data_IF_827643084732
#
_entry.id   IF_827643084732
#
_cell.length_a   1.000
_cell.length_b   1.000
_cell.length_c   1.000
_cell.angle_alpha   90.00
_cell.angle_beta   90.00
_cell.angle_gamma   90.00
#
_symmetry.space_group_name_H-M   'P 1'
#
loop_
_entity.id
_entity.type
_entity.pdbx_description
1 polymer ?
#
# COMPACT_ATOMS: atom_id res chain seq x y z
N UNK A 1 8.00 -54.95 -27.22
CA UNK A 1 9.09 -54.88 -27.10
C UNK A 1 9.11 -53.97 -25.86
N UNK A 2 10.11 -54.99 -24.13
CA UNK A 2 10.78 -54.59 -23.61
C UNK A 2 10.39 -53.47 -22.56
N UNK A 3 10.00 -53.03 -21.42
CA UNK A 3 10.05 -53.46 -20.10
C UNK A 3 11.28 -52.97 -19.65
N UNK A 4 11.12 -52.24 -18.43
CA UNK A 4 12.61 -52.02 -17.72
C UNK A 4 11.77 -52.22 -16.16
N UNK A 5 12.10 -52.73 -15.48
CA UNK A 5 11.93 -52.98 -13.82
C UNK A 5 12.75 -52.14 -12.70
N UNK A 6 12.39 -51.34 -12.02
CA UNK A 6 13.34 -51.59 -10.73
C UNK A 6 12.86 -51.46 -9.86
N UNK A 7 12.20 -52.63 -8.88
CA UNK A 7 11.60 -52.49 -7.40
C UNK A 7 13.16 -52.13 -6.64
N UNK A 8 12.68 -51.29 -5.30
CA UNK A 8 13.50 -51.24 -4.03
C UNK A 8 12.63 -51.73 -2.56
N UNK A 9 12.28 -52.65 -2.05
CA UNK A 9 11.59 -52.80 -1.49
C UNK A 9 12.48 -52.58 -0.18
N UNK A 10 12.23 -52.05 1.36
CA UNK A 10 12.53 -52.94 2.57
C UNK A 10 11.25 -51.73 3.48
N UNK A 11 10.47 -52.52 4.45
CA UNK A 11 10.49 -53.40 5.12
C UNK A 11 11.25 -53.17 6.82
N UNK A 12 10.44 -52.86 7.79
CA UNK A 12 9.50 -53.34 9.15
C UNK A 12 10.62 -53.59 10.46
N UNK A 13 10.41 -53.46 11.45
CA UNK A 13 10.20 -53.36 13.05
C UNK A 13 10.80 -52.53 14.04
N UNK A 14 10.48 -52.18 15.30
CA UNK A 14 9.78 -52.82 16.05
C UNK A 14 9.15 -52.34 16.74
N UNK A 15 7.84 -52.62 17.69
CA UNK A 15 7.61 -52.20 19.04
C UNK A 15 8.04 -52.39 19.78
N UNK A 16 8.39 -52.02 21.21
CA UNK A 16 8.42 -52.06 22.71
C UNK A 16 7.91 -50.58 23.65
N UNK A 17 7.47 -50.64 24.46
CA UNK A 17 7.16 -51.47 25.58
C UNK A 17 6.19 -50.70 26.23
N UNK A 18 4.62 -50.80 26.70
CA UNK A 18 4.12 -50.59 28.28
C UNK A 18 5.49 -51.24 29.32
N UNK A 19 5.55 -50.39 30.05
CA UNK A 19 5.92 -50.37 31.44
C UNK A 19 4.98 -50.25 32.58
N UNK A 20 3.82 -50.65 32.73
CA UNK A 20 2.58 -50.49 33.70
C UNK A 20 3.84 -50.96 35.41
N UNK A 21 4.40 -50.53 36.19
CA UNK A 21 4.99 -50.51 37.22
C UNK A 21 3.39 -50.59 38.46
N UNK A 22 2.60 -51.63 38.21
CA UNK A 22 2.03 -51.82 39.88
C UNK A 22 2.97 -52.11 40.82
N UNK A 23 3.29 -51.18 41.92
CA UNK A 23 3.32 -51.69 43.65
C UNK A 23 2.00 -51.00 44.44
N UNK A 24 0.97 -52.04 44.48
CA UNK A 24 0.38 -51.86 45.44
C UNK A 24 1.10 -51.90 46.96
N UNK A 25 0.56 -50.75 47.97
CA UNK A 25 0.80 -51.12 49.06
C UNK A 25 -0.32 -49.88 49.94
N UNK A 26 -1.10 -50.56 50.86
CA UNK A 26 -2.10 -50.34 51.71
C UNK A 26 -1.82 -49.81 52.26
N UNK A 27 -2.54 -48.43 53.32
CA UNK A 27 -2.67 -48.32 54.66
C UNK A 27 -1.77 -46.84 55.19
N UNK A 28 -2.10 -45.77 55.73
CA UNK A 28 -2.00 -44.75 56.23
C UNK A 28 -3.57 -43.73 56.22
N UNK A 29 -3.77 -43.47 56.83
CA UNK A 29 -4.66 -42.18 57.23
C UNK A 29 -3.67 -41.08 57.41
N UNK A 30 -3.94 -39.65 56.38
CA UNK A 30 -3.31 -38.19 56.77
C UNK A 30 -3.79 -37.43 55.66
N UNK A 31 -4.84 -37.09 55.50
CA UNK A 31 -5.85 -35.71 54.92
C UNK A 31 -4.43 -34.20 55.55
N UNK A 32 -3.54 -34.27 54.43
CA UNK A 32 -2.59 -32.70 54.36
C UNK A 32 -2.04 -32.44 52.96
N UNK A 33 -3.12 -32.08 52.04
CA UNK A 33 -2.80 -32.19 50.87
C UNK A 33 -2.06 -31.06 50.63
N UNK A 34 -0.42 -31.40 50.54
CA UNK A 34 0.33 -29.99 50.45
C UNK A 34 0.52 -30.25 48.71
N UNK A 35 0.17 -28.38 48.44
CA UNK A 35 -0.16 -28.52 46.53
C UNK A 35 1.34 -28.19 46.21
N UNK A 36 1.85 -29.18 45.33
CA UNK A 36 2.85 -29.11 45.03
C UNK A 36 2.21 -28.18 43.42
N UNK A 37 2.38 -26.84 43.57
CA UNK A 37 2.15 -26.46 41.99
C UNK A 37 3.06 -26.82 41.10
N UNK A 38 2.41 -27.86 40.20
CA UNK A 38 3.35 -28.02 39.50
C UNK A 38 3.62 -26.80 38.05
N UNK A 39 4.62 -26.69 37.96
CA UNK A 39 5.07 -24.80 36.80
C UNK A 39 4.78 -25.37 35.94
N UNK A 40 3.78 -25.84 35.26
CA UNK A 40 3.72 -25.30 34.08
C UNK A 40 3.85 -24.05 33.21
N UNK A 41 5.51 -24.57 32.52
CA UNK A 41 6.36 -23.82 31.95
C UNK A 41 5.43 -23.02 30.51
N UNK A 42 4.33 -22.31 31.13
CA UNK A 42 3.85 -21.38 30.23
C UNK A 42 4.90 -20.97 28.94
N UNK A 43 4.24 -21.17 27.96
CA UNK A 43 5.26 -20.91 26.35
C UNK A 43 4.65 -19.12 26.78
N UNK A 44 5.42 -18.39 26.80
CA UNK A 44 5.29 -17.07 27.04
C UNK A 44 4.94 -16.55 25.21
N UNK A 45 3.98 -16.38 25.04
CA UNK A 45 3.26 -15.41 23.48
C UNK A 45 4.96 -14.52 23.33
N UNK A 46 5.46 -14.40 22.19
CA UNK A 46 6.63 -13.05 21.56
C UNK A 46 5.55 -12.05 22.33
N UNK A 47 6.36 -11.58 22.78
CA UNK A 47 5.95 -10.29 23.77
C UNK A 47 5.82 -9.22 22.38
N UNK A 48 4.66 -8.33 21.33
CA UNK A 48 4.15 -7.17 20.38
C UNK A 48 4.38 -6.22 20.92
N UNK A 49 5.18 -5.77 20.16
CA UNK A 49 5.82 -4.25 20.29
C UNK A 49 4.83 -3.25 19.87
N UNK A 50 4.09 -2.17 20.61
CA UNK A 50 3.31 -1.49 19.77
C UNK A 50 4.34 -0.28 19.58
N UNK A 51 3.59 -0.05 17.99
CA UNK A 51 4.78 0.96 17.07
C UNK A 51 3.67 2.45 17.22
N UNK A 52 4.39 3.60 17.28
CA UNK A 52 3.95 4.71 17.12
C UNK A 52 3.75 5.59 15.58
N UNK A 53 1.70 5.22 15.37
CA UNK A 53 1.62 5.59 13.82
C UNK A 53 2.22 6.94 13.39
N UNK A 54 2.38 7.81 14.15
CA UNK A 54 3.48 9.12 13.61
C UNK A 54 4.46 8.76 13.24
N UNK A 55 5.45 7.49 13.55
CA UNK A 55 6.41 6.97 12.63
C UNK A 55 6.33 6.86 10.89
N UNK A 56 5.38 6.59 10.20
CA UNK A 56 4.58 6.02 9.19
C UNK A 56 3.83 7.43 8.33
N UNK A 57 4.03 8.50 9.20
CA UNK A 57 2.96 9.67 8.81
C UNK A 57 3.46 9.74 7.32
N UNK A 58 2.59 10.20 6.65
CA UNK A 58 2.91 10.60 5.37
C UNK A 58 1.68 11.75 4.61
N UNK A 59 1.76 12.78 4.65
CA UNK A 59 0.10 13.80 3.77
C UNK A 59 -0.66 13.10 4.50
N UNK A 60 -1.20 13.19 5.80
CA UNK A 60 -2.07 12.75 6.89
C UNK A 60 -2.60 11.38 6.57
N UNK A 61 -2.08 10.57 5.63
CA UNK A 61 -1.70 8.67 5.96
C UNK A 61 -0.66 8.26 6.54
N UNK A 62 -0.83 6.94 6.95
CA UNK A 62 0.25 6.28 7.16
C UNK A 62 0.48 5.01 6.50
N UNK A 63 1.63 5.11 6.03
CA UNK A 63 1.98 4.49 4.92
C UNK A 63 3.55 3.34 5.96
N UNK A 64 3.15 2.31 5.25
CA UNK A 64 4.14 1.32 5.72
C UNK A 64 3.94 0.24 4.83
N UNK A 65 5.48 -0.11 5.21
CA UNK A 65 6.05 -1.78 4.25
C UNK A 65 6.08 -2.92 5.53
N UNK A 66 5.33 -4.55 4.99
CA UNK A 66 5.49 -5.27 5.89
C UNK A 66 6.35 -6.00 5.15
N UNK A 67 7.65 -6.68 5.41
CA UNK A 67 8.74 -7.62 5.13
C UNK A 67 7.48 -8.97 5.07
N UNK A 68 8.24 -9.43 3.44
CA UNK A 68 7.49 -11.02 3.05
C UNK A 68 8.75 -12.38 3.08
N UNK A 69 8.66 -13.33 3.12
CA UNK A 69 9.63 -14.20 2.78
C UNK A 69 10.27 -14.38 1.74
N UNK A 70 9.61 -13.71 0.62
CA UNK A 70 10.19 -14.14 -0.25
C UNK A 70 10.95 -12.71 -0.97
N UNK A 71 11.47 -12.01 0.10
CA UNK A 71 12.24 -10.60 0.07
C UNK A 71 11.47 -9.03 -0.32
N UNK A 72 10.09 -9.32 -1.19
CA UNK A 72 9.24 -8.46 -1.07
C UNK A 72 8.83 -7.98 -0.01
N UNK A 73 7.72 -6.78 0.06
CA UNK A 73 7.11 -6.07 0.91
C UNK A 73 5.58 -5.95 0.30
N UNK A 74 4.15 -6.68 1.85
CA UNK A 74 3.11 -5.70 1.32
C UNK A 74 3.56 -4.32 1.97
N UNK A 75 2.87 -3.51 1.06
CA UNK A 75 2.51 -1.56 1.26
C UNK A 75 1.24 -1.79 2.13
N UNK A 76 1.23 -1.01 2.69
CA UNK A 76 -0.13 -0.88 3.55
C UNK A 76 -0.14 0.63 4.08
N UNK A 77 -1.89 1.03 3.56
CA UNK A 77 -1.82 2.33 3.75
C UNK A 77 -2.96 3.03 5.08
N UNK A 78 -2.58 3.19 6.00
CA UNK A 78 -4.13 3.51 6.73
C UNK A 78 -4.29 4.94 6.85
N UNK A 79 -5.96 5.12 6.98
CA UNK A 79 -6.70 6.61 7.40
C UNK A 79 -6.90 6.13 8.68
N UNK A 80 -7.17 7.41 9.27
CA UNK A 80 -8.74 7.48 10.41
C UNK A 80 -9.52 6.18 10.38
N UNK A 81 -9.98 6.09 9.00
CA UNK A 81 -10.94 4.74 9.42
C UNK A 81 -11.63 3.85 8.17
N UNK A 82 -9.96 3.58 7.83
CA UNK A 82 -9.96 2.35 6.32
C UNK A 82 -8.45 2.15 6.60
N UNK A 83 -8.32 0.71 6.27
CA UNK A 83 -6.35 0.12 5.82
C UNK A 83 -6.43 -0.24 4.34
N UNK A 84 -5.71 0.01 3.81
CA UNK A 84 -5.56 -0.76 2.37
C UNK A 84 -4.24 -1.59 2.25
N UNK A 85 -3.84 -2.96 2.14
CA UNK A 85 -2.97 -3.57 2.10
C UNK A 85 -2.52 -4.04 0.70
N UNK A 86 -1.47 -4.22 0.58
CA UNK A 86 -1.38 -5.07 -0.83
C UNK A 86 -0.92 -6.66 -0.57
N UNK A 87 -1.12 -7.67 -1.40
CA UNK A 87 -1.36 -9.27 -1.23
C UNK A 87 -1.82 -9.66 -2.59
N UNK A 88 -1.59 -11.14 -2.55
CA UNK A 88 -1.95 -11.98 -3.32
C UNK A 88 -3.44 -12.54 -3.14
N UNK A 89 -4.82 -11.78 -3.75
CA UNK A 89 -5.81 -12.55 -3.92
C UNK A 89 -5.72 -13.94 -3.67
N UNK A 90 -7.00 -15.13 -3.31
CA UNK A 90 -7.04 -16.43 -3.74
C UNK A 90 -7.84 -16.37 -4.70
N UNK A 91 -7.16 -17.51 -5.65
CA UNK A 91 -8.12 -18.11 -7.04
C UNK A 91 -9.95 -17.81 -7.37
N UNK A 92 -10.64 -17.59 -6.15
CA UNK A 92 -11.85 -17.42 -5.99
C UNK A 92 -12.43 -15.85 -5.79
N UNK A 93 -10.96 -15.21 -5.97
CA UNK A 93 -11.72 -13.90 -5.37
C UNK A 93 -12.48 -12.97 -6.83
N UNK A 94 -13.29 -12.35 -6.76
CA UNK A 94 -13.46 -11.96 -8.26
C UNK A 94 -12.34 -10.80 -8.97
N UNK A 95 -12.65 -11.16 -10.13
CA UNK A 95 -12.33 -9.75 -10.63
C UNK A 95 -12.46 -8.50 -10.25
N UNK A 96 -11.53 -7.29 -10.02
CA UNK A 96 -11.81 -5.50 -9.96
C UNK A 96 -11.74 -4.52 -11.21
N UNK A 97 -12.43 -4.07 -11.46
CA UNK A 97 -12.38 -2.99 -12.05
C UNK A 97 -11.79 -1.66 -11.28
N UNK A 98 -10.51 -0.72 -12.06
CA UNK A 98 -10.55 0.05 -10.98
C UNK A 98 -9.83 0.97 -12.42
N UNK A 99 -10.91 1.77 -13.17
CA UNK A 99 -10.53 2.49 -13.71
C UNK A 99 -9.08 3.60 -13.65
N UNK A 100 -8.14 3.60 -14.73
CA UNK A 100 -8.22 3.34 -16.04
C UNK A 100 -8.05 1.88 -16.03
N UNK A 101 -7.85 0.98 -14.83
CA UNK A 101 -6.81 0.21 -15.81
C UNK A 101 -8.30 -1.06 -15.95
N UNK A 102 -7.87 -2.04 -17.01
CA UNK A 102 -8.63 -2.96 -17.35
C UNK A 102 -8.97 -4.11 -16.09
N UNK A 103 -10.18 -4.35 -16.23
CA UNK A 103 -10.50 -5.79 -15.32
C UNK A 103 -9.80 -6.84 -15.46
N UNK A 104 -9.44 -7.05 -13.55
CA UNK A 104 -7.89 -7.97 -13.51
C UNK A 104 -8.49 -8.28 -12.11
N UNK A 105 -7.76 -9.35 -11.85
CA UNK A 105 -7.59 -10.06 -9.99
C UNK A 105 -7.07 -8.71 -9.02
N UNK A 106 -7.89 -8.41 -8.19
CA UNK A 106 -7.00 -8.05 -6.91
C UNK A 106 -5.95 -8.14 -6.77
N UNK A 107 -5.04 -7.06 -6.21
CA UNK A 107 -3.78 -7.13 -5.89
C UNK A 107 -3.90 -6.36 -4.19
N UNK A 108 -5.03 -5.72 -3.71
CA UNK A 108 -5.27 -5.48 -2.36
C UNK A 108 -6.39 -5.43 -2.25
N UNK A 109 -6.55 -5.14 -0.59
CA UNK A 109 -8.04 -5.44 0.52
C UNK A 109 -8.02 -3.77 0.92
N UNK A 110 -9.16 -3.72 1.17
CA UNK A 110 -9.42 -2.57 1.66
C UNK A 110 -10.41 -2.81 3.09
N UNK A 111 -9.82 -3.07 4.61
CA UNK A 111 -10.58 -2.85 5.69
C UNK A 111 -11.06 -1.39 5.92
N UNK A 112 -12.51 -1.28 5.99
CA UNK A 112 -13.58 0.00 6.76
C UNK A 112 -14.26 -0.10 7.83
N UNK A 113 -15.27 0.40 8.18
CA UNK A 113 -16.41 0.10 9.29
C UNK A 113 -17.17 -0.73 8.27
N UNK A 114 -17.50 -0.75 7.05
CA UNK A 114 -18.68 -1.42 6.48
C UNK A 114 -18.24 -2.32 6.00
N UNK A 115 -17.11 -2.97 5.93
CA UNK A 115 -16.23 -4.49 5.70
C UNK A 115 -15.40 -4.59 4.48
N UNK A 116 -14.93 -5.51 4.18
CA UNK A 116 -13.94 -5.95 3.08
C UNK A 116 -14.23 -5.40 1.73
N UNK A 117 -13.12 -4.67 0.77
CA UNK A 117 -13.41 -4.70 -0.18
C UNK A 117 -12.13 -4.94 -1.31
N UNK A 118 -12.21 -5.77 -2.08
CA UNK A 118 -11.13 -6.25 -2.86
C UNK A 118 -11.09 -4.40 -3.86
N UNK A 119 -9.67 -4.77 -3.93
CA UNK A 119 -8.82 -3.25 -4.01
C UNK A 119 -7.52 -3.50 -5.18
N UNK A 120 -6.93 -2.39 -5.99
CA UNK A 120 -5.56 -2.36 -6.84
C UNK A 120 -5.15 -1.25 -6.02
N UNK A 121 -4.05 -1.52 -5.13
CA UNK A 121 -3.26 -0.53 -4.33
C UNK A 121 -2.51 -0.13 -5.85
N UNK A 122 -2.30 1.18 -6.57
CA UNK A 122 -0.78 1.57 -6.58
C UNK A 122 -0.42 2.98 -6.56
N UNK A 123 0.64 3.12 -6.99
CA UNK A 123 1.53 4.25 -6.54
C UNK A 123 1.46 4.99 -5.16
N UNK A 124 1.08 4.27 -4.18
CA UNK A 124 1.54 4.95 -2.80
C UNK A 124 3.39 5.20 -2.95
N UNK A 125 3.84 6.49 -2.61
CA UNK A 125 4.96 7.15 -2.50
C UNK A 125 5.83 5.73 -1.48
N UNK A 126 7.00 5.48 -1.49
CA UNK A 126 7.59 4.91 -0.52
C UNK A 126 7.27 4.62 0.48
N UNK A 127 7.52 3.75 1.40
CA UNK A 127 7.18 3.88 3.10
C UNK A 127 8.15 4.67 3.63
N UNK A 128 8.41 5.49 4.70
CA UNK A 128 8.82 6.01 5.49
C UNK A 128 9.23 4.50 6.61
N UNK A 129 8.85 3.86 6.54
CA UNK A 129 9.61 3.02 7.28
C UNK A 129 8.53 1.19 7.35
N UNK A 130 8.95 0.59 7.86
CA UNK A 130 8.76 -0.84 8.44
C UNK A 130 7.72 -1.26 9.43
N UNK A 131 6.86 -2.21 9.31
CA UNK A 131 6.19 -2.88 10.37
C UNK A 131 6.80 -4.31 10.61
N UNK A 132 7.80 -4.36 11.06
CA UNK A 132 8.44 -5.51 11.64
C UNK A 132 8.25 -6.47 12.24
N UNK A 133 8.58 -7.57 12.46
CA UNK A 133 7.63 -8.80 12.74
C UNK A 133 7.70 -8.69 14.56
N UNK A 134 6.63 -9.31 14.99
CA UNK A 134 6.32 -8.50 16.50
C UNK A 134 5.57 -7.47 16.80
N UNK A 135 5.22 -6.79 15.27
CA UNK A 135 5.10 -5.01 16.07
C UNK A 135 3.42 -4.84 15.51
N UNK A 136 2.69 -3.73 16.79
CA UNK A 136 1.63 -3.70 16.27
C UNK A 136 1.20 -2.51 16.26
N UNK A 137 0.43 -1.45 15.43
CA UNK A 137 0.10 -0.59 15.27
C UNK A 137 -1.54 -0.66 15.44
N UNK A 138 -2.11 0.97 16.00
CA UNK A 138 -3.13 1.18 16.10
C UNK A 138 -3.47 2.77 15.71
N UNK A 139 -4.50 3.07 15.01
CA UNK A 139 -4.93 4.08 14.38
C UNK A 139 -6.45 3.86 14.22
N UNK A 140 -7.17 4.80 14.03
CA UNK A 140 -8.93 4.94 13.76
C UNK A 140 -9.50 3.87 14.19
N UNK A 141 -9.13 3.01 15.18
CA UNK A 141 -9.78 1.79 15.70
C UNK A 141 -9.72 0.77 14.72
N UNK A 142 -8.75 0.77 13.71
CA UNK A 142 -8.22 -0.07 13.14
C UNK A 142 -7.21 -0.78 14.15
N UNK A 143 -6.07 -2.24 13.88
CA UNK A 143 -5.25 -2.65 14.58
C UNK A 143 -4.60 -3.22 13.74
N UNK A 144 -3.58 -2.97 13.44
CA UNK A 144 -2.87 -4.19 12.39
C UNK A 144 -1.27 -4.77 13.43
N UNK A 145 -1.54 -6.07 13.06
CA UNK A 145 -0.52 -6.45 14.31
C UNK A 145 0.35 -7.74 13.33
N UNK A 146 2.13 -8.23 13.40
CA UNK A 146 2.70 -8.79 12.71
C UNK A 146 3.03 -9.45 13.78
N UNK A 147 2.94 -11.00 13.63
CA UNK A 147 3.57 -11.98 14.73
C UNK A 147 4.84 -12.65 14.34
N UNK A 148 5.25 -13.27 15.08
CA UNK A 148 6.63 -13.56 15.18
C UNK A 148 7.10 -14.46 13.68
N UNK A 149 6.18 -14.98 13.16
CA UNK A 149 6.78 -15.32 12.19
C UNK A 149 6.70 -14.08 10.39
N UNK A 150 6.01 -13.32 11.01
CA UNK A 150 5.64 -12.18 10.12
C UNK A 150 4.00 -11.75 8.97
N UNK A 151 3.28 -12.72 9.59
CA UNK A 151 2.19 -12.54 9.16
C UNK A 151 2.00 -11.58 9.68
N UNK A 152 0.80 -11.03 8.58
CA UNK A 152 0.00 -9.68 9.04
C UNK A 152 -1.42 -9.58 9.43
N UNK A 153 -2.02 -9.48 10.52
CA UNK A 153 -3.75 -9.55 10.63
C UNK A 153 -3.86 -8.04 11.07
N UNK A 154 -4.92 -7.50 10.58
CA UNK A 154 -5.78 -6.49 10.34
C UNK A 154 -6.73 -6.45 10.85
N UNK A 155 -7.25 -5.58 11.89
CA UNK A 155 -8.73 -5.62 12.01
C UNK A 155 -9.43 -4.53 12.74
N UNK A 156 -10.77 -4.71 12.50
CA UNK A 156 -11.73 -3.35 12.86
C UNK A 156 -13.21 -3.72 13.06
N UNK A 157 -12.87 -4.11 14.66
CA UNK A 157 -14.45 -4.86 14.89
C UNK A 157 -14.52 -6.70 14.48
N UNK A 158 -15.29 -6.81 13.96
CA UNK A 158 -15.31 -7.87 13.81
C UNK A 158 -15.18 -8.53 11.85
N UNK A 159 -14.19 -7.36 11.27
CA UNK A 159 -13.48 -7.50 10.17
C UNK A 159 -12.48 -7.58 10.39
N UNK A 160 -11.84 -8.31 9.58
CA UNK A 160 -10.08 -8.11 9.45
C UNK A 160 -9.98 -9.11 8.35
N UNK A 161 -8.68 -9.06 7.99
CA UNK A 161 -7.75 -9.78 6.80
C UNK A 161 -6.52 -10.14 8.04
N UNK A 162 -5.87 -11.23 7.09
CA UNK A 162 -4.60 -11.68 7.48
C UNK A 162 -3.78 -11.45 6.12
N UNK A 163 -2.43 -11.49 6.00
CA UNK A 163 -1.54 -11.58 4.63
C UNK A 163 -0.22 -12.63 5.32
N UNK A 164 -0.57 -13.58 4.64
CA UNK A 164 0.75 -14.58 5.26
C UNK A 164 2.40 -14.17 4.36
N UNK A 165 2.69 -14.26 5.20
CA UNK A 165 4.55 -14.00 5.16
C UNK A 165 4.76 -14.94 4.08
N UNK A 166 4.88 -15.42 3.83
CA UNK A 166 5.36 -17.06 2.99
C UNK A 166 4.81 -16.43 1.35
N UNK A 167 3.73 -16.38 1.19
CA UNK A 167 3.21 -16.38 -0.27
C UNK A 167 2.29 -14.86 -0.54
N UNK A 168 2.25 -13.96 0.46
CA UNK A 168 1.71 -12.75 0.95
C UNK A 168 -0.07 -13.18 0.01
N UNK A 169 -0.47 -14.19 0.69
CA UNK A 169 -1.60 -14.65 0.63
C UNK A 169 -2.56 -14.05 1.34
N UNK A 170 -4.01 -13.34 1.42
CA UNK A 170 -4.97 -12.81 1.71
C UNK A 170 -5.90 -13.59 2.00
N UNK A 171 -6.55 -13.96 3.28
CA UNK A 171 -7.34 -14.19 3.73
C UNK A 171 -7.89 -12.99 4.79
N UNK A 172 -9.75 -13.20 4.35
CA UNK A 172 -10.35 -12.14 5.11
C UNK A 172 -11.80 -13.36 5.97
N UNK A 173 -11.88 -12.43 7.15
CA UNK A 173 -12.98 -12.61 8.26
C UNK A 173 -13.84 -11.43 7.90
N UNK A 174 -15.03 -11.56 8.03
CA UNK A 174 -16.24 -10.92 8.27
C UNK A 174 -16.80 -10.84 6.78
N UNK A 175 -17.44 -9.43 6.46
CA UNK A 175 -18.08 -9.08 5.94
C UNK A 175 -17.16 -8.43 4.20
N UNK A 176 -17.85 -9.22 3.10
CA UNK A 176 -17.14 -8.91 1.90
C UNK A 176 -18.07 -8.59 0.97
N UNK A 177 -17.72 -7.27 0.44
CA UNK A 177 -18.26 -6.27 -0.08
C UNK A 177 -18.01 -6.72 -1.83
N UNK A 178 -19.01 -7.32 -2.46
CA UNK A 178 -18.32 -7.36 -3.99
C UNK A 178 -19.68 -5.62 -4.88
N UNK A 179 -17.97 -4.91 -5.06
CA UNK A 179 -18.41 -4.08 -6.00
C UNK A 179 -18.06 -4.53 -7.51
N UNK A 180 -19.85 -4.65 -7.87
CA UNK A 180 -19.75 -4.40 -9.18
C UNK A 180 -19.14 -2.71 -9.13
N UNK A 181 -18.15 -2.76 -10.11
CA UNK A 181 -17.79 -0.95 -9.73
C UNK A 181 -17.40 -0.55 -8.50
N UNK A 182 -16.05 -0.54 -7.77
CA UNK A 182 -15.56 0.35 -7.24
C UNK A 182 -15.31 1.80 -7.36
N UNK A 183 -16.66 2.32 -6.93
CA UNK A 183 -16.81 4.07 -7.01
C UNK A 183 -15.59 4.74 -5.75
N UNK A 184 -14.78 4.95 -6.02
CA UNK A 184 -13.96 6.20 -5.44
C UNK A 184 -15.15 6.58 -3.95
N UNK A 185 -14.54 6.99 -2.77
CA UNK A 185 -15.66 7.89 -2.01
C UNK A 185 -15.40 9.42 -2.23
N UNK A 186 -16.40 9.87 -3.34
CA UNK A 186 -16.41 11.45 -3.29
C UNK A 186 -16.41 12.32 -1.42
N UNK A 187 -14.85 12.59 -1.92
CA UNK A 187 -15.00 13.45 -0.71
C UNK A 187 -15.44 15.30 -0.99
N UNK A 188 -16.86 15.48 -0.55
CA UNK A 188 -17.14 17.08 -0.44
C UNK A 188 -16.70 18.08 -0.74
N UNK A 189 -15.98 18.38 -1.52
CA UNK A 189 -14.48 19.99 -1.51
C UNK A 189 -15.24 21.12 -0.78
N UNK A 190 -14.79 21.44 0.14
CA UNK A 190 -15.16 22.96 0.75
C UNK A 190 -14.22 24.00 0.43
N UNK A 191 -14.34 24.35 -1.00
CA UNK A 191 -13.26 26.13 -1.25
C UNK A 191 -12.83 27.02 0.01
N UNK A 192 -11.77 27.33 0.01
CA UNK A 192 -11.26 28.74 0.02
C UNK A 192 -10.18 29.12 -0.13
N UNK A 193 -9.57 29.51 -1.39
CA UNK A 193 -8.45 30.28 -1.70
C UNK A 193 -7.25 31.18 -1.03
N UNK A 194 -6.70 31.31 -0.75
CA UNK A 194 -5.95 32.27 -0.59
C UNK A 194 -4.90 32.75 -1.65
N UNK A 195 -4.81 34.48 -1.56
CA UNK A 195 -3.82 35.52 -2.76
C UNK A 195 -2.78 34.97 -2.94
N UNK A 196 -2.08 35.23 -3.81
CA UNK A 196 -0.67 35.50 -4.09
C UNK A 196 -0.01 36.57 -3.63
N UNK A 197 1.55 36.26 -3.42
CA UNK A 197 2.16 37.74 -3.27
C UNK A 197 3.79 37.16 -3.99
N UNK A 198 4.26 38.37 -4.54
CA UNK A 198 5.46 39.10 -5.46
C UNK A 198 6.82 38.32 -5.04
N UNK A 199 7.87 38.22 -5.78
CA UNK A 199 9.50 38.48 -4.95
C UNK A 199 10.27 38.37 -6.43
N UNK A 200 10.66 37.90 -7.28
CA UNK A 200 11.84 37.38 -8.16
C UNK A 200 13.15 38.17 -8.07
N UNK A 201 13.96 37.20 -8.64
CA UNK A 201 14.99 37.36 -9.33
C UNK A 201 15.45 36.50 -10.69
N UNK A 202 15.72 37.42 -12.08
CA UNK A 202 16.24 37.16 -13.46
C UNK A 202 17.08 35.62 -13.61
N UNK A 203 16.04 35.47 -14.56
CA UNK A 203 16.05 34.05 -15.10
C UNK A 203 14.61 33.69 -16.42
N UNK A 204 15.21 34.89 -17.28
CA UNK A 204 13.40 34.35 -18.63
C UNK A 204 12.43 33.92 -17.87
N UNK A 205 11.52 34.63 -16.87
CA UNK A 205 10.65 34.27 -16.02
C UNK A 205 9.13 34.90 -16.58
N UNK A 206 8.72 34.30 -17.58
CA UNK A 206 7.15 34.85 -17.75
C UNK A 206 6.77 34.76 -16.88
N UNK A 207 6.35 35.59 -15.49
CA UNK A 207 4.97 35.73 -14.89
C UNK A 207 4.11 36.82 -15.71
N UNK A 208 3.95 36.50 -17.30
CA UNK A 208 3.05 36.86 -18.03
C UNK A 208 2.42 35.70 -18.66
N UNK A 209 1.24 35.72 -18.29
CA UNK A 209 0.37 34.28 -19.56
C UNK A 209 0.57 34.51 -21.07
N UNK A 210 1.87 35.08 -21.30
CA UNK A 210 2.61 34.86 -22.58
C UNK A 210 2.93 33.44 -22.96
N UNK A 211 2.13 32.58 -24.30
CA UNK A 211 2.55 31.14 -24.63
C UNK A 211 4.04 30.60 -24.43
N UNK A 212 4.27 29.88 -23.82
CA UNK A 212 5.54 29.57 -23.78
C UNK A 212 5.85 28.02 -24.71
N UNK A 213 7.32 28.09 -25.35
CA UNK A 213 7.18 26.73 -26.41
C UNK A 213 7.68 25.72 -25.64
N UNK A 214 8.14 25.03 -26.50
CA UNK A 214 8.72 23.49 -26.39
C UNK A 214 10.31 23.48 -25.34
N UNK A 215 10.28 22.75 -24.36
CA UNK A 215 11.55 23.37 -23.77
C UNK A 215 11.68 24.14 -22.67
N UNK A 216 10.52 25.00 -21.92
CA UNK A 216 10.28 25.80 -21.25
C UNK A 216 9.78 24.80 -19.55
N UNK A 217 10.86 25.44 -18.74
CA UNK A 217 10.42 25.29 -17.36
C UNK A 217 9.98 26.27 -16.80
N UNK A 218 8.77 25.86 -15.93
CA UNK A 218 8.41 27.13 -15.11
C UNK A 218 8.34 26.91 -13.27
N UNK A 219 8.51 28.05 -12.52
CA UNK A 219 8.17 27.43 -11.13
C UNK A 219 9.51 26.97 -10.55
N UNK A 220 10.73 27.14 -10.99
CA UNK A 220 11.84 26.58 -10.73
C UNK A 220 12.76 27.51 -10.08
N UNK A 221 12.40 28.58 -9.28
CA UNK A 221 13.01 29.55 -8.89
C UNK A 221 12.46 28.98 -7.17
N UNK A 222 11.35 28.84 -7.07
CA UNK A 222 11.16 28.73 -5.81
C UNK A 222 10.78 27.82 -5.00
N UNK A 223 11.01 26.69 -3.99
CA UNK A 223 11.17 26.07 -3.96
C UNK A 223 9.40 25.41 -3.24
N UNK A 224 8.79 26.55 -2.58
CA UNK A 224 7.41 26.40 -2.78
C UNK A 224 6.25 26.52 -3.56
N UNK A 225 6.84 26.81 -5.02
CA UNK A 225 5.94 26.81 -6.64
C UNK A 225 6.17 25.40 -7.12
N UNK A 226 4.55 25.07 -7.73
CA UNK A 226 4.44 23.96 -8.59
C UNK A 226 5.38 24.04 -9.90
N UNK A 227 6.60 23.35 -9.91
CA UNK A 227 7.23 23.09 -11.34
C UNK A 227 6.45 22.67 -12.46
N UNK A 228 6.83 23.02 -13.63
CA UNK A 228 5.99 22.95 -14.71
C UNK A 228 7.39 22.79 -16.04
N UNK A 229 6.92 21.97 -16.63
CA UNK A 229 7.88 21.66 -17.94
C UNK A 229 7.13 21.91 -19.32
N UNK A 230 7.11 22.58 -20.33
CA UNK A 230 6.81 22.37 -21.41
C UNK A 230 7.22 21.36 -22.75
N UNK A 231 6.73 20.51 -22.79
CA UNK A 231 7.12 19.41 -23.64
C UNK A 231 6.93 19.24 -24.93
N UNK A 232 5.71 20.22 -25.50
CA UNK A 232 5.11 19.44 -26.76
C UNK A 232 4.23 21.13 -26.80
N UNK A 233 4.02 22.14 -27.63
CA UNK A 233 2.83 22.60 -28.14
C UNK A 233 3.37 23.96 -27.12
N UNK A 234 2.78 25.10 -26.95
CA UNK A 234 2.69 26.11 -26.19
C UNK A 234 1.50 26.19 -25.53
N UNK A 235 1.71 26.91 -24.00
CA UNK A 235 0.78 27.11 -22.95
C UNK A 235 1.95 27.91 -21.93
N UNK A 236 0.82 29.04 -21.14
CA UNK A 236 1.45 29.89 -20.39
C UNK A 236 1.95 29.29 -19.56
N UNK A 237 3.25 29.89 -18.29
CA UNK A 237 3.78 29.24 -17.30
C UNK A 237 2.57 29.44 -16.17
N UNK A 238 1.90 29.85 -15.66
CA UNK A 238 1.05 30.39 -14.50
C UNK A 238 0.01 29.05 -14.93
N UNK A 239 -0.50 28.89 -16.43
CA UNK A 239 -1.52 28.30 -16.26
C UNK A 239 -1.17 26.94 -16.71
N UNK A 240 0.30 26.12 -17.09
CA UNK A 240 1.05 25.11 -16.69
C UNK A 240 1.42 24.84 -15.29
N UNK A 241 1.75 25.24 -14.18
CA UNK A 241 1.52 25.62 -12.85
C UNK A 241 0.30 25.21 -12.11
N UNK A 242 -0.78 26.04 -12.66
CA UNK A 242 -1.92 26.00 -12.03
C UNK A 242 -2.51 24.00 -12.42
N UNK A 243 -2.61 23.56 -13.65
CA UNK A 243 -2.73 23.04 -13.99
C UNK A 243 -2.36 21.81 -13.32
N UNK A 244 -0.60 21.44 -13.10
CA UNK A 244 -0.63 20.39 -12.64
C UNK A 244 -0.61 20.64 -10.71
N UNK A 245 -0.47 22.19 -10.13
CA UNK A 245 -1.12 22.11 -8.63
C UNK A 245 -2.08 21.50 -8.39
N UNK A 246 -3.10 21.52 -9.21
CA UNK A 246 -4.42 21.33 -9.34
C UNK A 246 -4.95 19.87 -9.22
N UNK A 247 -4.18 19.29 -10.03
CA UNK A 247 -4.06 18.06 -10.35
C UNK A 247 -3.30 17.44 -9.36
N UNK A 248 -2.14 17.41 -8.55
CA UNK A 248 -1.55 17.42 -7.33
C UNK A 248 -2.54 17.35 -6.09
N UNK A 249 -2.79 18.22 -5.91
CA UNK A 249 -4.08 18.71 -4.44
C UNK A 249 -5.00 17.76 -4.80
N UNK A 250 -5.98 17.44 -6.03
CA UNK A 250 -7.29 16.79 -5.88
C UNK A 250 -6.83 15.34 -6.30
N UNK A 251 -5.45 14.94 -6.71
CA UNK A 251 -4.59 13.97 -6.55
C UNK A 251 -4.60 12.97 -5.37
N UNK A 252 -4.26 13.98 -3.97
CA UNK A 252 -4.03 14.09 -2.66
C UNK A 252 -5.67 13.51 -2.33
N UNK A 253 -6.96 13.98 -2.22
CA UNK A 253 -8.11 13.52 -2.14
C UNK A 253 -9.33 12.96 -2.70
N UNK A 254 -8.45 12.57 -4.09
CA UNK A 254 -9.35 12.06 -4.84
C UNK A 254 -9.12 10.36 -5.24
N UNK A 255 -7.67 10.19 -4.77
CA UNK A 255 -7.19 8.67 -5.09
C UNK A 255 -5.66 8.73 -4.55
N UNK A 256 -5.41 7.33 -3.63
CA UNK A 256 -3.99 7.42 -3.37
C UNK A 256 -3.60 6.26 -4.32
N UNK A 257 -2.35 6.89 -5.01
CA UNK A 257 -1.59 6.25 -5.99
C UNK A 257 -1.42 7.40 -7.12
N UNK A 258 0.18 7.08 -7.58
CA UNK A 258 1.36 7.04 -8.82
C UNK A 258 0.25 6.89 -10.31
N UNK A 259 -0.75 6.42 -10.08
CA UNK A 259 -1.37 6.53 -11.27
C UNK A 259 -2.90 6.85 -11.67
N UNK A 260 -3.19 7.58 -11.32
CA UNK A 260 -3.86 8.61 -11.00
C UNK A 260 -4.68 9.37 -12.11
N UNK A 261 -4.97 8.67 -13.18
CA UNK A 261 -5.56 9.80 -14.38
C UNK A 261 -6.66 10.54 -13.97
N UNK A 262 -6.86 12.01 -14.25
CA UNK A 262 -7.96 12.26 -13.96
C UNK A 262 -8.03 13.85 -15.26
N UNK A 263 -9.54 14.47 -15.29
CA UNK A 263 -9.42 15.52 -15.88
C UNK A 263 -8.96 16.40 -15.19
N UNK A 264 -8.13 17.87 -15.63
CA UNK A 264 -8.42 18.78 -14.98
C UNK A 264 -8.82 20.19 -15.95
N UNK A 265 -9.60 21.06 -15.80
CA UNK A 265 -9.96 21.84 -16.48
C UNK A 265 -10.56 20.89 -18.25
N UNK A 266 -9.84 21.15 -18.55
CA UNK A 266 -9.74 20.32 -20.38
C UNK A 266 -8.47 19.54 -20.23
N UNK A 267 -7.95 19.14 -19.45
CA UNK A 267 -6.20 18.60 -19.25
C UNK A 267 -6.48 17.28 -18.72
N UNK A 268 -6.18 16.12 -19.76
CA UNK A 268 -6.22 15.31 -18.99
C UNK A 268 -4.91 14.76 -18.43
N UNK A 269 -4.51 14.82 -17.17
CA UNK A 269 -3.65 14.43 -16.35
C UNK A 269 -3.39 13.13 -15.77
N UNK A 270 -2.17 12.38 -14.91
CA UNK A 270 -2.24 11.39 -14.83
C UNK A 270 -0.25 11.72 -14.05
N UNK A 271 -0.63 10.60 -12.82
CA UNK A 271 0.84 10.50 -12.33
C UNK A 271 1.47 9.17 -13.05
N UNK A 272 2.77 9.00 -13.88
CA UNK A 272 3.01 7.57 -14.28
C UNK A 272 3.26 6.66 -12.67
N UNK A 273 3.24 5.35 -13.46
CA UNK A 273 4.11 4.25 -12.94
C UNK A 273 5.25 4.66 -12.70
N UNK A 274 5.98 3.82 -11.47
CA UNK A 274 7.68 3.64 -11.63
C UNK A 274 7.68 3.50 -12.82
N UNK A 275 7.49 2.61 -13.54
CA UNK A 275 8.31 1.82 -15.05
C UNK A 275 7.70 2.56 -15.90
N UNK A 276 6.41 3.98 -16.00
CA UNK A 276 6.44 4.34 -16.83
C UNK A 276 6.50 5.96 -16.99
N UNK A 277 7.07 6.25 -16.14
CA UNK A 277 8.29 7.18 -15.11
C UNK A 277 9.28 7.25 -16.05
N UNK A 278 10.09 5.78 -16.31
CA UNK A 278 11.20 5.74 -16.47
C UNK A 278 11.30 5.76 -18.08
N UNK A 279 10.26 5.61 -18.54
CA UNK A 279 9.64 5.29 -20.15
C UNK A 279 9.48 7.10 -20.33
N UNK A 280 9.00 7.51 -19.90
CA UNK A 280 8.39 9.19 -19.82
C UNK A 280 9.88 10.07 -19.51
N UNK A 281 10.32 9.51 -18.55
CA UNK A 281 12.09 10.47 -18.41
C UNK A 281 12.82 10.40 -19.85
N UNK A 282 12.61 9.24 -20.52
CA UNK A 282 13.30 8.88 -21.96
C UNK A 282 12.77 9.93 -22.92
N UNK A 283 11.45 10.12 -22.95
CA UNK A 283 10.88 10.82 -23.60
C UNK A 283 10.77 11.75 -23.65
N UNK A 284 11.06 12.73 -22.35
CA UNK A 284 10.64 14.27 -21.50
C UNK A 284 11.61 15.16 -21.78
N UNK A 285 13.06 14.17 -20.70
CA UNK A 285 13.67 14.64 -20.08
C UNK A 285 15.23 13.95 -20.72
N UNK A 286 14.74 13.11 -21.39
CA UNK A 286 16.26 12.08 -22.35
C UNK A 286 16.82 11.52 -21.37
N UNK A 287 16.23 10.98 -20.30
CA UNK A 287 16.33 9.39 -19.40
C UNK A 287 16.69 10.39 -17.90
N UNK A 288 16.81 11.96 -17.66
CA UNK A 288 17.87 12.05 -16.50
C UNK A 288 17.02 13.17 -15.16
N UNK A 289 16.02 12.99 -15.39
CA UNK A 289 15.08 13.06 -14.26
C UNK A 289 13.51 12.50 -14.17
N UNK A 290 13.25 11.80 -13.73
CA UNK A 290 11.83 10.80 -13.49
C UNK A 290 10.63 12.18 -13.21
N UNK A 291 10.10 11.36 -14.32
CA UNK A 291 8.65 12.41 -14.46
C UNK A 291 7.44 12.19 -13.59
N UNK A 292 7.11 13.14 -12.35
CA UNK A 292 6.14 13.03 -11.59
C UNK A 292 4.63 12.72 -11.89
N UNK A 293 4.48 13.65 -13.19
CA UNK A 293 2.98 14.18 -13.57
C UNK A 293 3.16 14.55 -15.05
N UNK A 294 2.58 13.95 -16.04
CA UNK A 294 2.22 14.30 -17.41
C UNK A 294 0.50 15.02 -17.44
N UNK A 295 0.70 15.76 -17.95
CA UNK A 295 -0.76 16.80 -18.40
C UNK A 295 -1.18 16.89 -19.65
N UNK A 296 -2.30 16.45 -20.92
CA UNK A 296 -2.48 16.19 -22.24
C UNK A 296 -3.01 17.21 -22.27
N UNK A 297 -3.34 18.32 -23.16
CA UNK A 297 -4.42 19.01 -23.96
C UNK A 297 -4.90 18.27 -24.81
N UNK A 298 -5.95 18.26 -25.09
CA UNK A 298 -6.93 18.14 -26.64
C UNK A 298 -6.50 18.90 -27.92
N UNK A 299 -5.88 19.83 -27.58
CA UNK A 299 -5.11 21.11 -28.54
C UNK A 299 -3.83 20.27 -29.35
N UNK A 300 -3.42 18.97 -28.43
CA UNK A 300 -2.01 18.34 -28.76
C UNK A 300 -0.86 18.68 -27.62
N UNK A 301 -0.72 20.14 -26.79
CA UNK A 301 -0.06 20.62 -25.86
C UNK A 301 0.03 19.53 -24.89
N UNK A 302 1.39 19.48 -24.47
CA UNK A 302 2.20 18.26 -23.18
C UNK A 302 2.64 19.01 -22.17
N UNK A 303 2.04 19.18 -20.94
CA UNK A 303 3.08 19.63 -20.04
C UNK A 303 3.42 18.64 -18.90
N UNK A 304 4.70 18.13 -17.79
CA UNK A 304 4.99 17.41 -17.17
C UNK A 304 5.69 18.00 -15.86
N UNK A 305 5.56 17.60 -14.76
CA UNK A 305 6.65 17.68 -13.67
C UNK A 305 7.84 16.46 -13.52
N UNK A 306 9.00 17.21 -13.16
CA UNK A 306 9.63 16.03 -12.09
C UNK A 306 9.48 15.88 -10.67
N UNK A 307 9.71 14.31 -10.58
CA UNK A 307 9.71 14.17 -9.15
C UNK A 307 11.24 15.37 -8.23
#
# INVERSE_FOLDING_TARGET
MNRNKLLLTGVLLGSALLVLSACSSDSDDGDAVSSETVSTAGTTAPAVTDVNPASFEMDGRYVFDVPMGDGTTSLCVMADSSITCSGKAPEDAPDITVEPFPTQPPGAITLDEDGLTWYMLEGVPPAPGKLEHSQRITHGGITCETDAEGTLDCALGDNGFTINHEDAAISLRGTVRVTAEAEAPEAEASSTKPTAVDGGVDGDYSSTDEPMGEGTWCGVAHPEETEAYVHKGSVGCLTAQEVIAEYRDRRMSEGGGNTLAMQVGEWNCSSPTAMSSQELSEEIFNGTIPVATVCDNPDGTRIAAAV
#
